data_IF_465296976339
#
_entry.id   IF_465296976339
#
_cell.length_a   1.000
_cell.length_b   1.000
_cell.length_c   1.000
_cell.angle_alpha   90.00
_cell.angle_beta   90.00
_cell.angle_gamma   90.00
#
_symmetry.space_group_name_H-M   'P 1'
#
loop_
_entity.id
_entity.type
_entity.pdbx_description
1 polymer ?
#
# COMPACT_ATOMS: atom_id res chain seq x y z
N UNK A 1 -0.66 -20.00 -5.43
CA UNK A 1 0.95 -20.23 -5.00
C UNK A 1 1.62 -18.72 -4.63
N UNK A 2 0.68 -17.83 -5.06
CA UNK A 2 1.88 -16.47 -4.71
C UNK A 2 1.01 -16.07 -3.77
N UNK A 3 -0.17 -16.65 -3.95
CA UNK A 3 -1.31 -15.46 -2.57
C UNK A 3 -0.59 -15.88 -1.35
N UNK A 4 -0.60 -17.14 -1.46
CA UNK A 4 -0.18 -17.53 0.37
C UNK A 4 1.25 -17.77 0.81
N UNK A 5 2.34 -17.45 -0.76
CA UNK A 5 3.64 -16.95 0.03
C UNK A 5 3.67 -15.54 0.11
N UNK A 6 2.94 -14.40 -0.79
CA UNK A 6 2.90 -12.93 -0.20
C UNK A 6 2.19 -13.08 1.07
N UNK A 7 1.19 -13.74 1.71
CA UNK A 7 0.87 -13.65 2.52
C UNK A 7 1.47 -14.10 4.07
N UNK A 8 2.30 -15.09 3.44
CA UNK A 8 2.91 -15.68 4.98
C UNK A 8 4.60 -14.73 4.96
N UNK A 9 4.80 -14.06 3.67
CA UNK A 9 6.26 -13.30 3.63
C UNK A 9 5.73 -11.72 4.11
N UNK A 10 4.56 -11.28 4.23
CA UNK A 10 3.80 -10.10 4.80
C UNK A 10 3.70 -10.10 5.84
N UNK A 11 3.27 -10.89 6.89
CA UNK A 11 2.65 -11.47 7.99
C UNK A 11 4.13 -11.70 8.90
N UNK A 12 5.43 -12.07 8.61
CA UNK A 12 6.30 -12.28 9.00
C UNK A 12 7.17 -10.68 9.45
N UNK A 13 7.12 -10.02 8.02
CA UNK A 13 7.43 -8.54 8.17
C UNK A 13 6.95 -8.00 8.84
N UNK A 14 5.36 -7.94 9.08
CA UNK A 14 4.58 -7.09 10.06
C UNK A 14 4.82 -7.05 11.15
N UNK A 15 5.62 -8.65 11.65
CA UNK A 15 6.03 -8.97 13.15
C UNK A 15 6.84 -8.20 13.61
N UNK A 16 7.82 -8.17 12.25
CA UNK A 16 9.21 -6.97 13.10
C UNK A 16 8.65 -5.84 12.79
N UNK A 17 7.68 -5.03 11.83
CA UNK A 17 7.15 -3.99 11.97
C UNK A 17 6.98 -3.33 13.17
N UNK A 18 5.74 -4.11 13.82
CA UNK A 18 4.99 -3.97 15.08
C UNK A 18 6.04 -3.67 16.15
N UNK A 19 7.67 -4.02 16.37
CA UNK A 19 8.76 -4.32 17.09
C UNK A 19 10.04 -2.71 16.95
N UNK A 20 9.52 -2.50 15.86
CA UNK A 20 10.56 -0.98 15.31
C UNK A 20 9.65 -0.47 14.44
N UNK A 21 8.37 0.33 14.71
CA UNK A 21 7.14 1.50 14.01
C UNK A 21 7.99 2.26 13.77
N UNK A 22 7.44 2.91 12.25
CA UNK A 22 8.02 4.09 11.42
C UNK A 22 8.09 5.08 12.29
N UNK A 23 8.78 5.63 12.60
CA UNK A 23 8.68 7.50 13.44
C UNK A 23 8.04 8.29 12.69
N UNK A 24 7.72 8.15 11.90
CA UNK A 24 6.90 9.44 11.17
C UNK A 24 5.88 8.88 10.07
N UNK A 25 4.32 9.25 10.33
CA UNK A 25 3.27 9.49 9.46
C UNK A 25 3.26 10.44 8.56
N UNK A 26 3.78 10.07 7.25
CA UNK A 26 4.14 10.52 5.76
C UNK A 26 4.17 9.93 4.64
N UNK A 27 3.98 10.59 3.64
CA UNK A 27 3.82 9.47 2.22
C UNK A 27 5.40 8.71 1.92
N UNK A 28 6.26 9.20 2.69
CA UNK A 28 7.74 8.83 2.54
C UNK A 28 7.67 7.37 3.09
N UNK A 29 7.00 7.36 4.79
CA UNK A 29 6.44 6.48 5.57
C UNK A 29 6.24 5.04 4.85
N UNK A 30 5.15 6.00 4.32
CA UNK A 30 3.38 5.15 3.79
C UNK A 30 4.44 3.86 2.95
N UNK A 31 5.11 4.58 1.74
CA UNK A 31 5.45 3.64 0.79
C UNK A 31 6.78 3.06 0.98
N UNK A 32 7.48 3.11 2.17
CA UNK A 32 8.64 2.98 2.98
C UNK A 32 8.37 1.19 3.71
N UNK A 33 6.93 1.55 4.33
CA UNK A 33 6.34 0.56 5.00
C UNK A 33 5.67 -0.31 3.90
N UNK A 34 5.50 0.09 2.53
CA UNK A 34 5.09 -0.59 1.75
C UNK A 34 6.62 -1.76 1.10
N UNK A 35 7.17 -1.01 0.29
CA UNK A 35 8.64 -1.41 0.34
C UNK A 35 8.58 -2.52 1.30
N UNK A 36 9.17 -2.39 2.47
CA UNK A 36 9.40 -3.37 3.49
C UNK A 36 8.85 -4.72 3.34
N UNK A 37 6.88 -4.68 3.50
CA UNK A 37 6.06 -5.20 3.16
C UNK A 37 6.20 -6.40 2.13
N UNK A 38 6.65 -5.99 0.84
CA UNK A 38 6.59 -6.59 -0.53
C UNK A 38 8.09 -6.51 -1.11
N UNK A 39 8.44 -5.89 -1.02
CA UNK A 39 10.13 -6.19 -1.85
C UNK A 39 10.66 -7.61 -2.03
N UNK A 40 10.20 -8.67 -1.24
CA UNK A 40 10.65 -9.91 -1.75
C UNK A 40 9.68 -10.60 -2.44
N UNK A 41 8.41 -10.21 -3.27
CA UNK A 41 7.48 -10.63 -3.69
C UNK A 41 7.19 -9.76 -5.10
N UNK A 42 7.56 -8.55 -4.94
CA UNK A 42 7.18 -7.13 -6.32
C UNK A 42 7.69 -6.43 -6.26
N UNK A 43 8.49 -6.57 -7.42
CA UNK A 43 9.61 -5.49 -8.01
C UNK A 43 9.53 -3.97 -7.70
N UNK A 44 8.04 -3.76 -7.64
CA UNK A 44 7.76 -2.58 -7.96
C UNK A 44 7.43 -1.80 -5.86
N UNK A 45 7.79 -2.78 -4.99
CA UNK A 45 7.11 -2.78 -3.85
C UNK A 45 8.02 -0.92 -3.51
N UNK A 46 7.09 -0.59 -2.99
CA UNK A 46 7.25 1.06 -2.73
C UNK A 46 6.98 2.23 -3.42
N UNK A 47 6.58 1.67 -4.93
CA UNK A 47 6.18 3.05 -6.16
C UNK A 47 4.94 3.14 -5.97
N UNK A 48 4.56 4.18 -6.16
CA UNK A 48 2.90 4.82 -6.34
C UNK A 48 2.59 3.79 -8.18
N UNK A 49 1.72 3.68 -7.88
CA UNK A 49 0.95 2.79 -9.43
C UNK A 49 0.78 3.59 -10.34
N UNK A 50 1.09 3.31 -11.82
CA UNK A 50 1.43 4.66 -13.03
C UNK A 50 0.19 4.09 -14.21
N UNK A 51 -0.98 3.04 -13.64
CA UNK A 51 -1.86 3.16 -14.39
C UNK A 51 -3.30 3.29 -13.40
N UNK A 52 -4.47 3.81 -13.73
CA UNK A 52 -6.01 2.91 -13.60
C UNK A 52 -6.13 2.29 -13.02
N UNK A 53 -6.72 1.81 -12.32
CA UNK A 53 -6.97 0.66 -11.94
C UNK A 53 -8.94 0.88 -11.03
N UNK A 54 -9.67 -0.41 -11.77
CA UNK A 54 -10.98 -0.51 -11.08
C UNK A 54 -10.76 -2.08 -10.17
N UNK A 55 -11.49 -1.91 -9.42
CA UNK A 55 -11.52 -3.60 -8.41
C UNK A 55 -13.02 -3.46 -8.23
N UNK A 56 -13.46 -4.89 -7.87
CA UNK A 56 -14.76 -5.24 -7.41
C UNK A 56 -14.57 -5.28 -5.91
N UNK A 57 -15.08 -4.62 -5.54
CA UNK A 57 -15.30 -4.40 -3.92
C UNK A 57 -16.15 -5.26 -3.51
N UNK A 58 -15.81 -6.69 -2.16
CA UNK A 58 -16.66 -7.27 -1.53
C UNK A 58 -17.94 -5.97 -0.50
N UNK A 59 -17.52 -5.20 -0.32
CA UNK A 59 -18.54 -4.45 0.69
C UNK A 59 -19.33 -3.60 -0.22
N UNK A 60 -19.54 -3.47 -1.64
CA UNK A 60 -20.23 -2.96 -2.20
C UNK A 60 -21.32 -4.06 -3.10
N UNK A 61 -20.88 -5.12 -2.65
CA UNK A 61 -22.01 -6.61 -3.10
C UNK A 61 -21.18 -6.54 -4.13
N UNK A 62 -20.06 -6.23 -4.38
CA UNK A 62 -19.62 -7.62 -6.10
C UNK A 62 -19.41 -6.05 -6.86
N UNK A 63 -19.85 -4.89 -6.64
CA UNK A 63 -19.57 -3.61 -7.53
C UNK A 63 -18.25 -3.08 -7.86
N UNK A 64 -17.76 -3.18 -8.83
CA UNK A 64 -16.57 -2.36 -9.48
C UNK A 64 -16.62 -0.81 -9.33
N UNK A 65 -15.43 -0.27 -8.74
CA UNK A 65 -15.74 1.52 -8.41
C UNK A 65 -14.17 1.66 -9.00
N UNK A 66 -13.84 2.79 -9.72
CA UNK A 66 -12.47 3.04 -10.27
C UNK A 66 -11.99 3.90 -8.66
N UNK A 67 -10.58 3.85 -8.56
CA UNK A 67 -9.94 3.94 -7.69
C UNK A 67 -9.48 5.62 -8.44
N UNK A 68 -8.68 6.10 -7.74
CA UNK A 68 -8.44 7.91 -7.89
C UNK A 68 -7.32 7.62 -8.89
N UNK A 69 -6.82 8.92 -9.72
CA UNK A 69 -6.05 8.68 -11.16
C UNK A 69 -4.48 8.89 -10.77
N UNK A 70 -3.98 7.59 -11.27
CA UNK A 70 -2.89 7.94 -11.08
C UNK A 70 -1.70 8.58 -10.94
N UNK A 71 -2.30 9.64 -11.60
CA UNK A 71 -1.46 10.49 -12.09
C UNK A 71 -1.50 12.08 -11.06
N UNK A 72 -2.66 11.66 -10.03
CA UNK A 72 -3.42 12.54 -8.97
C UNK A 72 -2.57 11.93 -7.09
N UNK A 73 -2.40 10.97 -7.56
CA UNK A 73 -1.64 9.95 -6.32
C UNK A 73 -0.83 10.43 -5.28
N UNK A 74 -0.11 11.28 -6.07
CA UNK A 74 1.31 11.79 -5.44
C UNK A 74 0.99 12.96 -4.30
N UNK A 75 -0.07 13.82 -5.18
CA UNK A 75 -0.65 14.79 -3.78
C UNK A 75 -1.63 14.48 -3.29
N UNK A 76 -2.68 13.41 -3.61
CA UNK A 76 -3.59 13.17 -2.75
C UNK A 76 -2.52 11.89 -1.58
N UNK A 77 -1.49 11.20 -1.55
CA UNK A 77 -1.26 10.49 -0.58
C UNK A 77 -0.59 11.76 0.23
N UNK A 78 0.03 12.58 -0.29
CA UNK A 78 0.40 13.93 1.06
C UNK A 78 -0.36 14.75 1.29
N UNK A 79 -1.43 15.00 0.89
CA UNK A 79 -2.71 15.19 1.68
C UNK A 79 -3.50 14.69 2.68
N UNK A 80 -3.42 13.36 2.44
CA UNK A 80 -4.03 11.94 3.14
C UNK A 80 -3.05 11.98 4.87
N UNK A 81 -1.95 12.14 4.59
CA UNK A 81 -0.77 11.60 5.33
C UNK A 81 -0.89 13.25 6.00
N UNK A 82 -1.35 14.40 5.57
CA UNK A 82 -1.06 15.45 6.44
C UNK A 82 -2.66 16.09 7.18
N UNK A 83 -3.99 15.20 6.27
CA UNK A 83 -4.67 15.60 6.82
C UNK A 83 -5.54 14.34 8.03
N UNK A 84 -4.22 13.87 8.59
CA UNK A 84 -4.58 13.15 9.32
C UNK A 84 -3.82 13.12 11.29
N UNK A 85 -3.58 14.59 10.92
CA UNK A 85 -2.53 15.27 12.42
C UNK A 85 -3.25 16.18 12.56
#
# INVERSE_FOLDING_TARGET
MLEKAEADLSRAKMSILYESPVDKFDAQSFLRVHEFLFEEVYDWAGQLRTINISKTEEVLGGKSIWYEDALDLPESLDRACTAMV
#
